data_IF_066639079161
#
_entry.id   IF_066639079161
#
_cell.length_a   1.000
_cell.length_b   1.000
_cell.length_c   1.000
_cell.angle_alpha   90.00
_cell.angle_beta   90.00
_cell.angle_gamma   90.00
#
_symmetry.space_group_name_H-M   'P 1'
#
loop_
_entity.id
_entity.type
_entity.pdbx_description
1 polymer ?
#
# COMPACT_ATOMS: atom_id res chain seq x y z
N UNK A 1 32.70 -20.21 -32.00
CA UNK A 1 32.17 -20.86 -30.70
C UNK A 1 31.28 -19.61 -29.97
N UNK A 2 30.03 -19.69 -30.11
CA UNK A 2 29.57 -18.50 -29.26
C UNK A 2 28.42 -19.30 -28.86
N UNK A 3 28.21 -19.63 -27.55
CA UNK A 3 26.75 -19.73 -26.57
C UNK A 3 26.62 -18.83 -26.05
N UNK A 4 24.86 -18.77 -26.60
CA UNK A 4 24.02 -17.95 -26.41
C UNK A 4 23.44 -18.49 -24.80
N UNK A 5 23.49 -17.49 -23.63
CA UNK A 5 23.21 -17.52 -22.66
C UNK A 5 21.52 -17.39 -22.76
N UNK A 6 20.21 -17.89 -23.16
CA UNK A 6 19.13 -17.31 -22.78
C UNK A 6 18.66 -17.44 -21.17
N UNK A 7 18.29 -15.97 -21.33
CA UNK A 7 17.69 -15.26 -19.93
C UNK A 7 16.31 -15.20 -20.02
N UNK A 8 16.72 -16.51 -19.30
CA UNK A 8 14.82 -16.90 -18.78
C UNK A 8 14.37 -16.08 -17.59
N UNK A 9 13.87 -14.98 -17.42
CA UNK A 9 13.86 -14.20 -16.32
C UNK A 9 12.31 -15.08 -15.59
N UNK A 10 12.42 -16.21 -15.12
CA UNK A 10 11.20 -16.76 -14.17
C UNK A 10 10.58 -15.60 -13.25
N UNK A 11 9.59 -14.94 -14.08
CA UNK A 11 8.64 -14.27 -12.75
C UNK A 11 8.09 -15.13 -11.50
N UNK A 12 8.49 -14.95 -11.09
CA UNK A 12 8.41 -15.32 -9.72
C UNK A 12 6.65 -15.11 -9.24
N UNK A 13 5.70 -16.11 -8.94
CA UNK A 13 4.58 -15.89 -9.10
C UNK A 13 4.08 -15.05 -7.57
N UNK A 14 3.04 -13.89 -7.40
CA UNK A 14 3.14 -13.02 -6.53
C UNK A 14 3.05 -14.04 -4.97
N UNK A 15 2.77 -14.69 -4.96
CA UNK A 15 2.03 -15.63 -3.66
C UNK A 15 3.34 -17.00 -3.20
N UNK A 16 4.33 -16.60 -3.20
CA UNK A 16 5.75 -17.56 -2.82
C UNK A 16 5.94 -17.56 -1.55
N UNK A 17 5.28 -18.60 -0.67
CA UNK A 17 5.55 -19.24 0.66
C UNK A 17 5.65 -18.16 1.65
N UNK A 18 5.18 -17.57 1.89
CA UNK A 18 5.12 -17.74 4.03
C UNK A 18 3.95 -18.80 4.77
N UNK A 19 4.56 -19.53 5.38
CA UNK A 19 4.32 -20.59 6.07
C UNK A 19 3.59 -19.64 7.08
N UNK A 20 2.42 -19.51 7.34
CA UNK A 20 0.98 -18.87 8.36
C UNK A 20 1.81 -20.03 9.81
N UNK A 21 2.38 -19.08 10.78
CA UNK A 21 2.07 -19.98 12.25
C UNK A 21 1.30 -18.94 12.54
N UNK A 22 -0.26 -19.26 12.77
CA UNK A 22 -0.85 -17.92 13.20
C UNK A 22 -1.22 -18.03 14.36
N UNK A 23 -0.72 -17.16 15.63
CA UNK A 23 -1.34 -16.40 16.32
C UNK A 23 -2.03 -15.21 16.46
N UNK A 24 -3.02 -15.56 16.82
CA UNK A 24 -4.10 -14.16 16.92
C UNK A 24 -3.76 -13.41 17.54
N UNK A 25 -3.83 -12.58 17.04
CA UNK A 25 -3.41 -10.82 17.17
C UNK A 25 -4.91 -10.03 17.20
N UNK A 26 -4.96 -9.52 18.12
CA UNK A 26 -6.03 -9.00 18.94
C UNK A 26 -5.93 -7.64 17.91
N UNK A 27 -7.21 -7.20 16.53
CA UNK A 27 -6.47 -6.30 15.71
C UNK A 27 -7.84 -5.55 16.47
N UNK A 28 -7.21 -4.40 17.13
CA UNK A 28 -8.31 -3.13 17.70
C UNK A 28 -9.09 -2.32 16.66
N UNK A 29 -10.09 -2.49 16.17
CA UNK A 29 -11.61 -1.45 15.33
C UNK A 29 -10.93 -0.82 14.98
N UNK A 30 -9.88 0.56 14.18
CA UNK A 30 -9.82 1.48 14.27
C UNK A 30 -11.17 1.61 12.57
N UNK A 31 -11.62 2.39 12.22
CA UNK A 31 -12.49 3.31 10.84
C UNK A 31 -12.99 1.74 9.73
N UNK A 32 -14.14 1.81 10.15
CA UNK A 32 -15.31 1.97 9.48
C UNK A 32 -15.38 1.65 7.84
N UNK A 33 -14.37 0.77 7.11
CA UNK A 33 -15.04 0.49 6.07
C UNK A 33 -15.69 -0.89 6.21
N UNK A 34 -16.53 -0.59 5.47
CA UNK A 34 -17.97 -1.93 5.37
C UNK A 34 -17.07 -3.51 4.61
N UNK A 35 -16.98 -4.22 5.94
CA UNK A 35 -16.18 -5.55 4.85
C UNK A 35 -17.42 -6.44 3.92
N UNK A 36 -18.20 -5.47 3.51
CA UNK A 36 -19.36 -5.24 2.47
C UNK A 36 -18.77 -5.92 1.03
N UNK A 37 -17.74 -5.06 1.17
CA UNK A 37 -17.26 -4.84 -0.70
C UNK A 37 -15.43 -5.56 -0.66
N UNK A 38 -15.17 -5.95 0.02
CA UNK A 38 -13.89 -7.25 0.03
C UNK A 38 -14.07 -8.45 0.24
N UNK A 39 -14.06 -9.06 -1.13
CA UNK A 39 -14.80 -10.81 -1.20
C UNK A 39 -13.23 -11.31 -0.89
N UNK A 40 -13.40 -12.48 0.39
CA UNK A 40 -12.42 -13.10 0.57
C UNK A 40 -12.15 -14.58 0.16
N UNK A 41 -11.37 -14.49 -0.81
CA UNK A 41 -11.45 -15.29 -1.84
C UNK A 41 -10.74 -16.62 -0.85
N UNK A 42 -10.33 -17.07 0.55
CA UNK A 42 -9.87 -18.29 0.86
C UNK A 42 -10.87 -18.97 1.42
N UNK A 43 -11.83 -18.13 1.73
CA UNK A 43 -13.33 -18.28 2.09
C UNK A 43 -14.11 -18.96 1.63
N UNK A 44 -13.90 -18.69 -0.22
CA UNK A 44 -14.59 -19.16 -0.96
C UNK A 44 -14.07 -19.97 -1.38
N UNK A 45 -12.73 -20.72 -1.66
CA UNK A 45 -11.87 -22.01 -2.07
C UNK A 45 -12.37 -22.55 -0.76
N UNK A 46 -12.51 -22.60 0.11
CA UNK A 46 -12.68 -22.95 1.46
C UNK A 46 -14.06 -23.71 1.54
N UNK A 47 -15.29 -22.93 0.73
CA UNK A 47 -16.34 -23.34 1.17
C UNK A 47 -16.62 -24.17 0.05
N UNK A 48 -15.82 -23.86 -1.16
CA UNK A 48 -15.81 -25.10 -2.88
C UNK A 48 -15.37 -26.36 -2.09
N UNK A 49 -14.56 -26.37 -1.64
CA UNK A 49 -13.84 -27.64 -1.10
C UNK A 49 -14.76 -28.29 -0.17
N UNK A 50 -15.78 -27.67 0.76
CA UNK A 50 -15.99 -28.16 1.51
C UNK A 50 -17.34 -28.95 0.83
N UNK A 51 -18.36 -28.12 0.00
CA UNK A 51 -18.95 -28.93 -0.84
C UNK A 51 -18.91 -30.09 -1.85
N UNK A 52 -17.82 -30.18 -2.51
CA UNK A 52 -17.09 -30.95 -3.23
C UNK A 52 -16.88 -32.05 -2.15
N UNK A 53 -15.99 -31.94 -0.96
CA UNK A 53 -15.98 -32.90 0.01
C UNK A 53 -17.10 -33.91 0.51
N UNK A 54 -18.21 -33.06 0.78
CA UNK A 54 -19.23 -33.44 0.82
C UNK A 54 -20.03 -34.24 0.27
N UNK A 55 -19.91 -34.06 -1.37
CA UNK A 55 -20.59 -35.15 -2.15
C UNK A 55 -19.53 -36.08 -2.85
N UNK A 56 -18.39 -35.87 -2.62
CA UNK A 56 -17.15 -37.10 -3.06
C UNK A 56 -16.86 -37.61 -1.93
N UNK A 57 -17.02 -37.62 -0.89
CA UNK A 57 -16.20 -38.42 0.20
C UNK A 57 -16.78 -39.81 0.30
N UNK A 58 -16.07 -40.96 0.49
CA UNK A 58 -16.08 -42.63 1.09
C UNK A 58 -16.81 -42.36 2.18
N UNK A 59 -17.31 -43.48 2.43
CA UNK A 59 -17.91 -44.31 3.41
C UNK A 59 -16.86 -44.12 4.82
N UNK A 60 -15.65 -44.35 4.42
CA UNK A 60 -14.50 -43.95 5.85
C UNK A 60 -14.70 -42.80 5.75
N UNK A 61 -14.29 -41.93 4.73
CA UNK A 61 -14.31 -40.39 5.55
C UNK A 61 -15.47 -39.69 5.49
N UNK A 62 -16.50 -40.28 5.91
CA UNK A 62 -18.02 -39.83 6.36
C UNK A 62 -17.72 -40.00 7.65
N UNK A 63 -16.99 -40.80 8.13
CA UNK A 63 -16.87 -41.16 9.74
C UNK A 63 -16.67 -40.19 10.46
N UNK A 64 -15.19 -39.45 9.67
CA UNK A 64 -14.77 -38.39 10.53
C UNK A 64 -15.79 -37.38 10.80
N UNK A 65 -15.45 -37.00 12.09
CA UNK A 65 -16.39 -35.07 12.26
C UNK A 65 -15.32 -34.17 11.57
N UNK A 66 -16.94 -33.32 11.06
CA UNK A 66 -16.48 -32.31 10.60
C UNK A 66 -15.28 -31.17 11.42
N UNK A 67 -15.32 -31.32 12.66
CA UNK A 67 -14.48 -30.49 13.52
C UNK A 67 -13.22 -31.17 13.58
N UNK A 68 -12.78 -32.00 12.63
CA UNK A 68 -11.37 -32.35 12.50
C UNK A 68 -10.69 -32.12 11.70
N UNK A 69 -11.61 -31.88 10.49
CA UNK A 69 -11.21 -31.36 9.09
C UNK A 69 -10.49 -30.54 8.76
N UNK A 70 -9.25 -30.13 8.90
CA UNK A 70 -8.55 -28.98 7.91
C UNK A 70 -8.34 -29.00 6.86
N UNK A 71 -8.82 -27.46 6.29
CA UNK A 71 -8.62 -27.61 4.34
C UNK A 71 -7.22 -26.77 4.05
N UNK A 72 -6.57 -26.85 3.74
CA UNK A 72 -5.17 -26.38 4.03
C UNK A 72 -5.24 -25.77 2.07
N UNK A 73 -5.00 -24.80 1.50
CA UNK A 73 -5.32 -24.20 0.25
C UNK A 73 -3.53 -24.39 -0.37
N UNK A 74 -3.23 -24.61 -1.41
CA UNK A 74 -1.79 -24.42 -2.13
C UNK A 74 -2.35 -23.26 -3.08
N UNK A 75 -1.54 -22.46 -3.13
CA UNK A 75 -2.10 -21.19 -4.04
C UNK A 75 -1.07 -21.02 -5.04
N UNK A 76 0.18 -22.01 -5.63
CA UNK A 76 1.04 -22.09 -5.74
C UNK A 76 0.98 -21.99 -7.78
N UNK A 77 -0.19 -22.54 -7.90
CA UNK A 77 -0.87 -23.18 -9.95
C UNK A 77 -1.61 -21.32 -9.67
N UNK A 78 -1.91 -21.15 -8.68
CA UNK A 78 -2.78 -19.59 -9.24
C UNK A 78 -2.24 -18.30 -9.62
N UNK A 79 -2.50 -17.65 -10.85
CA UNK A 79 -2.05 -16.50 -11.43
C UNK A 79 -2.95 -15.85 -11.36
N UNK A 80 -2.53 -14.48 -10.38
CA UNK A 80 -2.94 -13.00 -10.17
C UNK A 80 -2.61 -12.09 -10.82
N UNK A 81 -3.22 -11.53 -12.01
CA UNK A 81 -2.29 -10.34 -12.93
C UNK A 81 -3.20 -8.79 -12.34
N UNK A 82 -2.69 -7.93 -12.38
CA UNK A 82 -2.99 -6.57 -12.18
C UNK A 82 -2.15 -5.54 -12.77
N UNK A 83 -3.83 -4.94 -13.86
CA UNK A 83 -3.13 -3.50 -14.91
C UNK A 83 -2.94 -2.82 -14.19
N UNK A 84 -2.31 -1.76 -14.96
CA UNK A 84 -2.33 -0.76 -14.28
C UNK A 84 -3.33 -0.18 -13.61
N UNK A 85 -2.71 0.59 -12.79
CA UNK A 85 -4.06 1.61 -12.06
C UNK A 85 -4.95 2.78 -12.61
N UNK A 86 -5.84 2.94 -12.75
CA UNK A 86 -6.33 4.29 -13.07
C UNK A 86 -6.50 4.88 -12.16
N UNK A 87 -5.71 6.41 -11.88
CA UNK A 87 -6.41 7.44 -10.73
C UNK A 87 -7.28 8.14 -11.78
N UNK A 88 -8.32 8.85 -10.62
CA UNK A 88 -9.00 9.69 -10.83
C UNK A 88 -8.71 10.78 -9.39
N UNK A 89 -9.20 12.08 -9.87
CA UNK A 89 -8.86 13.03 -8.59
C UNK A 89 -10.39 12.72 -8.04
N UNK A 90 -10.18 12.45 -6.84
CA UNK A 90 -11.39 12.47 -5.95
C UNK A 90 -12.14 14.27 -5.28
N UNK A 91 -13.38 13.73 -6.29
CA UNK A 91 -13.98 15.24 -6.17
C UNK A 91 -14.04 15.79 -7.14
N UNK A 92 -15.44 15.76 -7.97
CA UNK A 92 -15.79 15.92 -8.70
C UNK A 92 -16.20 17.40 -8.64
N UNK A 93 -15.37 18.34 -8.66
CA UNK A 93 -15.54 20.08 -9.34
C UNK A 93 -13.95 20.25 -10.23
N UNK A 94 -14.25 20.25 -11.26
CA UNK A 94 -12.37 20.31 -12.48
C UNK A 94 -11.83 22.14 -11.96
N UNK A 95 -12.39 22.43 -11.02
CA UNK A 95 -11.98 23.94 -10.71
C UNK A 95 -11.54 24.31 -9.18
N UNK A 96 -11.63 23.29 -8.86
CA UNK A 96 -10.41 23.63 -7.24
C UNK A 96 -10.08 22.15 -6.85
N UNK A 97 -9.11 21.54 -7.47
CA UNK A 97 -8.20 20.59 -6.55
C UNK A 97 -7.15 21.85 -6.50
N UNK A 98 -7.40 22.27 -5.08
CA UNK A 98 -6.73 22.83 -4.21
C UNK A 98 -5.70 21.31 -3.92
N UNK A 99 -4.39 21.56 -4.18
CA UNK A 99 -3.08 21.24 -3.77
C UNK A 99 -3.17 21.90 -2.62
N UNK A 100 -3.72 21.20 -1.66
CA UNK A 100 -3.47 21.89 -0.29
C UNK A 100 -1.79 21.93 0.18
N UNK A 101 -1.05 23.54 0.38
CA UNK A 101 0.00 23.47 0.43
C UNK A 101 0.33 24.06 1.35
N UNK A 102 1.17 23.76 2.16
CA UNK A 102 1.36 23.82 3.64
C UNK A 102 2.97 23.93 3.58
N UNK A 103 3.50 25.43 4.07
CA UNK A 103 4.73 25.56 5.06
C UNK A 103 5.07 24.89 6.08
N UNK A 104 5.93 24.34 6.21
CA UNK A 104 6.57 23.84 7.51
C UNK A 104 7.98 24.59 7.84
N UNK A 105 8.30 25.47 8.88
CA UNK A 105 9.69 25.91 9.21
C UNK A 105 9.83 24.92 10.29
N UNK A 106 11.17 24.26 9.44
CA UNK A 106 12.06 23.07 9.97
C UNK A 106 13.32 23.96 11.05
N UNK A 107 13.70 24.58 10.60
CA UNK A 107 14.78 25.30 11.23
C UNK A 107 14.61 27.16 11.47
N UNK A 108 14.72 27.69 12.69
CA UNK A 108 14.65 29.43 12.72
C UNK A 108 16.04 29.59 13.69
N UNK A 109 16.45 30.55 13.04
CA UNK A 109 17.73 31.15 13.68
C UNK A 109 17.43 32.96 13.66
N UNK A 110 17.83 33.44 14.88
CA UNK A 110 18.18 34.86 15.00
C UNK A 110 19.35 35.25 15.27
N UNK A 111 20.04 36.33 14.50
CA UNK A 111 21.41 37.00 14.71
C UNK A 111 21.02 38.23 14.89
N UNK A 112 21.84 39.02 15.99
CA UNK A 112 21.49 39.91 16.02
C UNK A 112 23.16 41.08 16.17
N UNK A 113 23.06 41.95 15.65
CA UNK A 113 24.54 42.69 15.48
C UNK A 113 24.00 43.72 15.90
N UNK A 114 24.81 44.25 17.32
CA UNK A 114 24.32 45.07 18.05
C UNK A 114 25.82 46.65 17.70
N UNK A 115 26.53 46.18 16.90
CA UNK A 115 27.23 46.88 16.42
C UNK A 115 26.98 47.95 15.49
N UNK A 116 27.83 49.15 14.59
CA UNK A 116 27.65 50.06 13.86
C UNK A 116 28.04 49.43 12.25
N UNK A 117 29.04 48.26 12.11
CA UNK A 117 29.35 47.44 11.31
C UNK A 117 28.20 46.50 10.72
N UNK A 118 28.53 46.25 9.35
CA UNK A 118 27.76 44.74 9.36
C UNK A 118 28.49 43.43 9.37
N UNK A 119 27.87 42.55 10.28
CA UNK A 119 28.35 41.47 10.65
C UNK A 119 27.80 40.52 9.99
N UNK A 120 29.12 39.17 9.60
CA UNK A 120 28.48 38.10 8.42
C UNK A 120 28.60 36.61 9.75
N UNK A 121 27.75 36.23 9.59
CA UNK A 121 26.89 34.66 10.10
C UNK A 121 27.15 33.08 9.37
N UNK A 122 27.89 32.74 9.36
CA UNK A 122 27.81 31.18 8.74
C UNK A 122 26.56 30.63 9.30
N UNK A 123 25.18 29.89 8.71
CA UNK A 123 24.75 28.78 9.57
C UNK A 123 24.45 27.30 8.87
N UNK A 124 25.07 26.71 9.22
CA UNK A 124 24.74 25.31 8.92
C UNK A 124 23.85 24.45 9.74
N UNK A 125 22.28 23.72 8.90
CA UNK A 125 21.82 22.81 9.48
C UNK A 125 21.13 21.64 8.82
N UNK A 126 20.65 20.57 9.28
CA UNK A 126 20.51 19.22 8.21
C UNK A 126 18.89 19.09 9.49
N UNK A 127 18.12 19.31 8.51
CA UNK A 127 16.70 18.57 9.11
C UNK A 127 16.07 17.20 8.24
N UNK A 128 15.20 16.75 8.36
CA UNK A 128 14.33 15.78 8.14
C UNK A 128 12.78 15.89 8.12
N UNK A 129 12.13 15.77 7.07
CA UNK A 129 10.71 15.59 7.01
C UNK A 129 10.18 14.04 6.62
N UNK A 130 9.37 13.67 6.56
CA UNK A 130 8.52 12.73 6.54
C UNK A 130 7.53 12.48 5.25
N UNK A 131 7.90 11.98 4.62
CA UNK A 131 6.45 12.03 3.10
C UNK A 131 6.06 10.65 3.64
N UNK A 132 4.61 10.51 2.83
CA UNK A 132 3.56 9.37 3.97
C UNK A 132 2.99 8.82 2.58
N UNK A 133 3.00 7.99 2.08
CA UNK A 133 2.23 7.58 1.40
C UNK A 133 0.57 6.71 2.04
N UNK A 134 -0.57 7.60 2.22
CA UNK A 134 -1.41 6.02 2.42
C UNK A 134 -2.42 5.56 1.60
N UNK A 135 -2.54 4.36 1.62
CA UNK A 135 -3.55 3.49 0.62
C UNK A 135 -4.84 2.91 1.83
N UNK A 136 -5.84 3.13 1.40
CA UNK A 136 -6.82 2.37 1.46
C UNK A 136 -7.58 1.80 0.15
N UNK A 137 -7.78 0.41 1.05
CA UNK A 137 -9.12 -0.24 -0.48
C UNK A 137 -10.32 -0.16 0.63
N UNK A 138 -10.42 -0.19 -0.73
CA UNK A 138 -12.51 0.07 -0.16
C UNK A 138 -13.24 -1.30 -0.85
N UNK A 139 -12.90 -1.73 -1.81
CA UNK A 139 -13.59 -2.94 -2.57
C UNK A 139 -12.44 -3.52 -3.31
N UNK A 140 -12.54 -4.83 -3.47
CA UNK A 140 -11.27 -5.88 -3.85
C UNK A 140 -11.28 -7.26 -3.50
N UNK A 141 -10.08 -7.62 -3.70
CA UNK A 141 -10.16 -9.38 -3.71
C UNK A 141 -9.59 -9.38 -2.56
N UNK A 142 -9.51 -10.06 -1.66
CA UNK A 142 -8.40 -10.53 -0.40
C UNK A 142 -8.29 -12.01 -0.21
N UNK A 143 -7.36 -12.64 0.46
CA UNK A 143 -6.99 -13.49 1.14
C UNK A 143 -6.83 -13.71 2.09
N UNK A 144 -8.02 -14.00 3.24
CA UNK A 144 -7.97 -13.87 4.89
C UNK A 144 -8.03 -12.74 5.07
N UNK A 145 -6.79 -12.18 5.74
CA UNK A 145 -6.36 -10.85 5.87
C UNK A 145 -5.43 -10.38 5.28
N UNK A 146 -4.68 -11.32 4.27
CA UNK A 146 -3.71 -10.58 3.09
C UNK A 146 -4.55 -10.05 2.17
N UNK A 147 -3.65 -9.23 1.42
CA UNK A 147 -3.86 -8.38 0.28
C UNK A 147 -2.91 -8.23 -0.78
N UNK A 148 -2.11 -8.78 -1.67
CA UNK A 148 -1.23 -8.55 -1.95
C UNK A 148 -1.40 -7.58 -3.64
N UNK A 149 -1.16 -6.29 -3.44
CA UNK A 149 -1.46 -5.21 -4.31
C UNK A 149 -0.67 -4.47 -4.27
N UNK A 150 0.16 -4.37 -5.97
CA UNK A 150 1.09 -3.29 -5.90
C UNK A 150 0.52 -1.72 -6.77
N UNK A 151 0.49 -1.06 -6.40
CA UNK A 151 -0.11 0.44 -6.73
C UNK A 151 1.56 1.02 -7.52
N UNK A 152 1.00 1.36 -8.94
CA UNK A 152 1.84 2.34 -9.56
C UNK A 152 2.29 3.47 -9.13
N UNK A 153 2.98 4.51 -8.06
CA UNK A 153 2.92 5.61 -7.98
C UNK A 153 2.71 6.57 -9.03
N UNK A 154 1.37 7.62 -8.10
CA UNK A 154 1.50 8.40 -9.69
C UNK A 154 2.51 9.50 -10.16
N UNK A 155 2.44 9.33 -11.52
CA UNK A 155 3.75 10.15 -12.11
C UNK A 155 3.99 11.33 -11.27
N UNK A 156 3.27 12.47 -10.94
CA UNK A 156 3.45 13.65 -10.89
C UNK A 156 4.37 13.55 -8.92
N UNK A 157 3.93 12.54 -8.09
CA UNK A 157 4.74 11.98 -6.99
C UNK A 157 5.68 11.70 -7.27
N UNK A 158 6.15 10.99 -8.45
CA UNK A 158 7.43 11.04 -8.78
C UNK A 158 8.31 11.43 -9.00
N UNK A 159 7.79 12.41 -9.87
CA UNK A 159 8.69 13.54 -10.80
C UNK A 159 9.09 14.64 -9.54
N UNK A 160 8.00 14.61 -8.17
CA UNK A 160 8.61 15.73 -6.94
C UNK A 160 9.61 14.93 -6.07
N UNK A 161 10.13 14.26 -6.44
CA UNK A 161 11.28 13.44 -5.88
C UNK A 161 11.20 13.08 -4.30
N UNK A 162 10.07 12.77 -4.26
CA UNK A 162 9.04 12.76 -2.93
C UNK A 162 9.69 11.15 -2.04
N UNK A 163 10.59 11.06 -2.34
CA UNK A 163 11.05 9.43 -1.48
C UNK A 163 11.00 8.65 -2.27
N UNK A 164 9.23 8.27 -2.52
CA UNK A 164 8.97 7.30 -2.65
C UNK A 164 9.30 6.28 -4.32
N UNK A 165 9.30 4.95 -4.16
CA UNK A 165 9.69 4.47 -4.98
C UNK A 165 8.27 4.26 -6.43
N UNK A 166 8.67 3.77 -7.44
CA UNK A 166 7.45 3.96 -8.37
C UNK A 166 6.46 2.77 -7.76
N UNK A 167 6.44 2.22 -7.33
CA UNK A 167 4.99 1.22 -6.84
C UNK A 167 5.45 1.21 -5.14
N UNK A 168 3.67 1.59 -4.62
CA UNK A 168 3.48 1.46 -3.02
C UNK A 168 3.11 -0.38 -3.12
N UNK A 169 3.57 -1.04 -2.28
CA UNK A 169 2.80 -2.71 -1.72
C UNK A 169 1.61 -1.90 -1.04
N UNK A 170 0.30 -2.49 -0.67
CA UNK A 170 -0.55 -3.15 -0.23
C UNK A 170 -0.38 -4.40 0.39
N UNK A 171 -0.19 -4.73 1.91
CA UNK A 171 -0.47 -5.84 2.04
C UNK A 171 -1.30 -6.42 3.03
N UNK A 172 -2.10 -5.87 3.79
CA UNK A 172 -2.91 -6.29 4.03
C UNK A 172 -4.54 -5.37 4.25
N UNK A 173 -5.27 -5.85 4.45
CA UNK A 173 -6.99 -5.24 4.22
C UNK A 173 -6.26 -3.91 5.22
N UNK A 174 -7.14 -2.84 5.48
CA UNK A 174 -7.34 -1.58 5.82
C UNK A 174 -6.07 -0.20 5.01
N UNK A 175 -5.90 0.55 6.35
CA UNK A 175 -5.24 1.66 5.87
C UNK A 175 -3.63 1.12 6.20
N UNK A 176 -2.86 1.22 4.74
CA UNK A 176 -1.18 1.25 5.10
C UNK A 176 -0.63 2.56 4.37
N UNK A 177 -0.36 2.53 5.35
CA UNK A 177 1.17 3.67 5.67
C UNK A 177 2.50 3.24 4.70
N UNK A 178 3.11 4.06 3.88
CA UNK A 178 4.41 3.66 3.80
C UNK A 178 5.03 5.37 3.96
N UNK A 179 5.81 5.46 5.10
CA UNK A 179 6.90 6.69 5.17
C UNK A 179 8.26 6.77 4.41
N UNK A 180 9.06 7.58 3.89
CA UNK A 180 10.10 7.59 3.56
C UNK A 180 10.56 9.09 3.79
N UNK A 181 11.76 9.22 4.53
CA UNK A 181 12.45 10.46 5.22
C UNK A 181 13.39 11.53 3.73
N UNK A 182 13.32 12.19 4.07
CA UNK A 182 13.66 13.61 2.82
C UNK A 182 14.37 14.58 3.98
N UNK A 183 15.88 14.67 3.84
CA UNK A 183 16.36 15.40 3.94
C UNK A 183 16.77 16.85 3.38
N UNK A 184 16.72 16.98 4.33
CA UNK A 184 16.67 18.82 3.85
C UNK A 184 18.17 19.85 4.51
N UNK A 185 18.98 20.18 3.80
CA UNK A 185 20.18 20.50 3.91
C UNK A 185 20.28 22.10 3.45
N UNK A 186 20.96 22.58 4.52
CA UNK A 186 21.34 24.05 4.24
C UNK A 186 22.59 24.54 4.60
N UNK A 187 23.72 25.00 4.04
CA UNK A 187 24.78 25.86 4.26
C UNK A 187 24.69 27.32 3.98
N UNK A 188 24.99 28.35 4.53
CA UNK A 188 24.28 29.73 4.16
C UNK A 188 25.30 30.73 4.76
N UNK A 189 25.81 31.55 4.00
CA UNK A 189 26.07 32.97 5.35
C UNK A 189 24.84 34.02 5.20
N UNK A 190 24.73 34.57 6.04
CA UNK A 190 23.77 35.64 6.55
C UNK A 190 24.53 37.39 6.69
N UNK A 191 24.11 37.91 6.31
CA UNK A 191 25.06 38.97 6.43
C UNK A 191 23.86 40.28 7.31
N UNK A 192 24.42 40.31 8.25
CA UNK A 192 23.50 41.19 9.26
C UNK A 192 23.93 42.86 9.25
N UNK A 193 23.00 43.50 9.05
CA UNK A 193 23.20 45.31 8.73
C UNK A 193 23.30 45.54 10.37
N UNK A 194 23.96 46.86 10.28
CA UNK A 194 24.33 47.71 11.73
C UNK A 194 23.12 47.88 12.31
N UNK A 195 23.23 47.35 14.01
CA UNK A 195 21.78 47.56 14.90
C UNK A 195 20.85 47.00 14.36
N UNK A 196 21.15 45.63 13.38
CA UNK A 196 19.59 44.93 13.07
C UNK A 196 19.52 43.75 13.56
N UNK A 197 18.54 42.86 13.52
CA UNK A 197 18.36 41.57 13.81
C UNK A 197 17.88 41.00 12.78
N UNK A 198 18.32 39.95 12.35
CA UNK A 198 18.18 39.46 11.22
C UNK A 198 17.61 37.71 11.29
N UNK A 199 16.37 37.42 10.99
CA UNK A 199 16.02 35.74 11.45
C UNK A 199 16.13 34.99 10.08
N UNK A 200 16.75 33.90 10.02
CA UNK A 200 16.81 32.65 8.94
C UNK A 200 15.91 31.71 9.15
N UNK A 201 15.20 31.38 8.34
CA UNK A 201 14.42 30.27 8.30
C UNK A 201 14.53 29.49 7.35
N UNK A 202 14.85 27.97 8.02
CA UNK A 202 14.28 26.95 7.07
C UNK A 202 12.81 26.35 6.59
N UNK A 203 12.43 26.35 5.45
CA UNK A 203 11.21 26.36 5.44
C UNK A 203 10.58 25.40 4.19
N UNK A 204 9.94 24.47 4.63
CA UNK A 204 9.39 23.42 3.72
C UNK A 204 7.99 23.64 2.90
N UNK A 205 8.04 23.38 1.56
CA UNK A 205 6.31 23.81 1.56
C UNK A 205 5.96 22.00 0.88
N UNK A 206 5.11 21.13 1.40
CA UNK A 206 4.46 20.38 1.65
C UNK A 206 3.02 19.97 0.79
N UNK A 207 3.20 19.47 0.25
CA UNK A 207 2.33 19.32 -0.93
C UNK A 207 1.09 18.04 -0.59
N UNK A 208 -0.24 17.99 -0.30
CA UNK A 208 -0.67 16.93 -0.17
C UNK A 208 -1.87 16.51 -1.17
N UNK A 209 -1.89 15.28 -1.67
CA UNK A 209 -2.34 14.83 -2.92
C UNK A 209 -3.61 13.47 -2.47
N UNK A 210 -5.17 13.80 -2.89
CA UNK A 210 -5.92 12.52 -2.86
C UNK A 210 -5.82 11.98 -4.07
N UNK A 211 -5.94 11.08 -4.36
CA UNK A 211 -6.78 10.07 -5.68
C UNK A 211 -7.29 9.00 -5.33
N UNK A 212 -8.16 8.67 -6.22
CA UNK A 212 -9.23 7.68 -6.00
C UNK A 212 -8.75 6.88 -7.13
N UNK A 213 -8.40 5.38 -6.87
CA UNK A 213 -7.79 4.27 -8.04
C UNK A 213 -8.93 2.91 -8.31
N UNK A 214 -8.74 3.08 -9.38
CA UNK A 214 -9.36 1.89 -9.95
C UNK A 214 -7.80 0.78 -10.91
N UNK A 215 -8.13 -0.53 -9.88
CA UNK A 215 -7.68 -1.67 -10.56
C UNK A 215 -8.58 -2.76 -11.23
N UNK A 216 -7.59 -3.02 -12.38
CA UNK A 216 -8.63 -4.19 -12.87
C UNK A 216 -7.47 -5.43 -12.74
N UNK A 217 -8.04 -6.60 -11.67
CA UNK A 217 -7.54 -8.04 -11.67
C UNK A 217 -7.55 -9.03 -12.53
N UNK A 218 -7.27 -9.78 -12.97
CA UNK A 218 -7.23 -10.92 -13.46
C UNK A 218 -6.69 -12.50 -12.78
N UNK A 219 -7.63 -13.57 -12.04
CA UNK A 219 -7.08 -14.69 -11.47
C UNK A 219 -7.31 -16.05 -12.80
N UNK A 220 -6.32 -16.41 -12.95
CA UNK A 220 -6.66 -18.03 -13.92
C UNK A 220 -5.41 -18.97 -12.95
N UNK A 221 -5.83 -20.14 -13.58
CA UNK A 221 -5.32 -21.08 -12.86
C UNK A 221 -5.57 -22.28 -12.05
N UNK A 222 -5.10 -22.65 -10.96
CA UNK A 222 -5.80 -23.73 -10.01
C UNK A 222 -5.55 -23.60 -9.15
N UNK A 223 -6.35 -24.08 -7.86
CA UNK A 223 -6.27 -24.20 -6.16
C UNK A 223 -6.67 -25.59 -6.28
N UNK A 224 -5.13 -26.28 -5.51
CA UNK A 224 -5.04 -27.38 -4.56
C UNK A 224 -5.85 -27.44 -3.33
N UNK A 225 -6.90 -27.92 -2.62
CA UNK A 225 -6.83 -27.87 -1.19
C UNK A 225 -6.93 -29.36 -0.96
N UNK A 226 -5.74 -29.35 0.14
CA UNK A 226 -5.78 -30.81 0.92
C UNK A 226 -6.27 -30.64 2.45
N UNK A 227 -6.86 -31.83 2.52
CA UNK A 227 -7.43 -32.13 3.70
C UNK A 227 -7.07 -33.17 4.55
N UNK A 228 -7.14 -32.11 5.89
CA UNK A 228 -6.21 -33.50 6.96
C UNK A 228 -7.18 -34.07 7.99
N UNK A 229 -6.84 -35.02 8.54
CA UNK A 229 -7.46 -35.15 9.66
C UNK A 229 -6.35 -34.62 10.84
N UNK A 230 -7.02 -33.62 11.67
CA UNK A 230 -6.27 -33.22 13.11
C UNK A 230 -6.09 -34.11 14.20
N UNK A 231 -7.33 -35.07 14.12
CA UNK A 231 -7.33 -36.14 15.30
C UNK A 231 -6.69 -37.33 14.93
N UNK A 232 -6.03 -37.29 13.81
CA UNK A 232 -4.76 -38.41 13.40
C UNK A 232 -3.80 -38.32 12.90
N UNK A 233 -3.10 -36.68 13.51
CA UNK A 233 -2.00 -36.98 13.41
C UNK A 233 -1.86 -35.95 12.10
N UNK A 234 -2.53 -35.47 11.83
CA UNK A 234 -2.81 -34.52 10.09
C UNK A 234 -2.85 -35.34 8.99
N UNK A 235 -3.21 -36.60 9.41
CA UNK A 235 -2.95 -37.30 8.23
C UNK A 235 -4.25 -37.17 6.97
N UNK A 236 -3.51 -37.16 5.98
CA UNK A 236 -4.08 -37.17 4.29
C UNK A 236 -5.34 -37.69 4.54
N UNK A 237 -6.71 -37.01 4.42
CA UNK A 237 -7.67 -37.49 3.68
C UNK A 237 -8.19 -37.46 2.82
N UNK A 238 -7.58 -36.19 1.96
CA UNK A 238 -8.05 -35.81 0.29
C UNK A 238 -7.49 -34.94 -0.05
N UNK A 239 -7.39 -34.87 -1.82
CA UNK A 239 -6.95 -33.91 -2.39
C UNK A 239 -8.08 -33.16 -3.29
N UNK A 240 -8.74 -32.26 -3.14
CA UNK A 240 -9.44 -31.66 -4.21
C UNK A 240 -8.63 -30.33 -5.13
N UNK A 241 -8.70 -30.55 -6.31
CA UNK A 241 -8.33 -29.26 -7.37
C UNK A 241 -9.37 -28.63 -8.01
N UNK A 242 -9.76 -27.61 -8.21
CA UNK A 242 -10.08 -26.88 -9.25
C UNK A 242 -9.82 -25.94 -9.63
N UNK A 243 -10.30 -25.65 -10.90
CA UNK A 243 -10.05 -24.05 -11.53
C UNK A 243 -10.43 -22.78 -10.86
N UNK A 244 -9.57 -21.75 -10.65
CA UNK A 244 -10.46 -20.87 -9.83
C UNK A 244 -11.87 -20.00 -10.58
N UNK A 245 -11.57 -19.95 -11.76
CA UNK A 245 -12.87 -19.54 -12.94
C UNK A 245 -14.19 -20.56 -12.71
N UNK A 246 -14.19 -21.82 -12.42
CA UNK A 246 -15.01 -22.97 -11.97
C UNK A 246 -15.71 -22.44 -10.56
N UNK A 247 -14.60 -22.34 -9.57
CA UNK A 247 -14.76 -22.57 -8.14
C UNK A 247 -15.72 -20.63 -8.14
N UNK A 248 -15.47 -19.75 -8.91
CA UNK A 248 -16.21 -18.59 -8.78
C UNK A 248 -17.15 -18.61 -9.61
N UNK A 249 -17.37 -19.73 -10.66
CA UNK A 249 -19.08 -19.53 -11.49
C UNK A 249 -19.47 -19.93 -11.14
N UNK A 250 -19.24 -21.27 -9.77
CA UNK A 250 -19.74 -21.89 -8.88
C UNK A 250 -20.50 -21.53 -7.63
N UNK A 251 -20.23 -20.39 -7.47
CA UNK A 251 -19.97 -19.16 -6.41
C UNK A 251 -21.47 -18.94 -6.58
N UNK A 252 -23.42 -18.99 -5.39
CA UNK A 252 -23.82 -18.27 -5.55
C UNK A 252 -23.45 -16.83 -5.97
N UNK A 253 -24.30 -16.28 -6.76
CA UNK A 253 -24.08 -14.66 -6.89
C UNK A 253 -22.98 -13.45 -7.28
N UNK A 254 -21.88 -14.83 -7.63
CA UNK A 254 -20.73 -13.89 -7.88
C UNK A 254 -20.65 -12.69 -8.63
N UNK A 255 -21.56 -12.34 -9.66
CA UNK A 255 -21.50 -11.20 -9.96
C UNK A 255 -21.69 -9.99 -9.26
N UNK A 256 -22.78 -10.02 -8.30
CA UNK A 256 -22.40 -9.17 -7.56
C UNK A 256 -21.55 -8.98 -6.23
N UNK A 257 -21.11 -9.53 -6.45
CA UNK A 257 -19.34 -9.74 -5.67
C UNK A 257 -18.16 -9.00 -6.10
N UNK A 258 -18.85 -8.86 -7.74
CA UNK A 258 -18.00 -7.78 -8.58
C UNK A 258 -17.14 -8.67 -9.82
N UNK A 259 -17.26 -9.74 -9.75
CA UNK A 259 -16.12 -11.26 -10.78
C UNK A 259 -17.25 -10.94 -11.87
N UNK A 260 -16.74 -10.86 -13.42
CA UNK A 260 -17.11 -11.29 -14.39
C UNK A 260 -15.85 -12.76 -15.07
N UNK A 261 -16.49 -13.67 -15.21
CA UNK A 261 -15.98 -15.07 -15.33
C UNK A 261 -15.69 -14.97 -17.20
N UNK A 262 -14.58 -14.97 -17.67
CA UNK A 262 -14.96 -15.68 -19.30
C UNK A 262 -13.97 -16.62 -19.38
N UNK A 263 -14.44 -17.83 -20.02
CA UNK A 263 -13.58 -18.67 -19.98
C UNK A 263 -12.71 -19.24 -18.80
N UNK A 264 -11.47 -19.11 -18.65
CA UNK A 264 -10.97 -19.83 -17.47
C UNK A 264 -9.99 -18.88 -16.63
N UNK A 265 -10.54 -17.33 -17.01
CA UNK A 265 -10.04 -15.95 -16.43
C UNK A 265 -11.65 -15.70 -15.59
N UNK A 266 -11.21 -14.87 -14.15
CA UNK A 266 -12.09 -14.71 -13.26
C UNK A 266 -11.47 -12.90 -13.54
N UNK A 267 -12.17 -12.00 -13.62
CA UNK A 267 -11.96 -10.78 -13.04
C UNK A 267 -12.70 -10.07 -12.48
N UNK A 268 -11.58 -9.08 -11.72
CA UNK A 268 -12.56 -8.14 -10.52
C UNK A 268 -11.91 -7.03 -10.77
N UNK A 269 -12.18 -5.82 -9.71
CA UNK A 269 -12.40 -4.77 -9.46
C UNK A 269 -11.84 -4.24 -8.16
N UNK A 270 -10.53 -4.11 -8.50
CA UNK A 270 -10.28 -3.33 -7.22
C UNK A 270 -10.20 -1.93 -6.87
N UNK A 271 -10.98 -1.21 -6.34
CA UNK A 271 -11.21 0.31 -5.90
C UNK A 271 -10.82 0.72 -4.58
N UNK A 272 -10.13 1.87 -4.15
CA UNK A 272 -9.78 2.80 -2.92
C UNK A 272 -9.04 4.20 -3.27
N UNK A 273 -8.42 4.56 -1.98
CA UNK A 273 -7.97 6.01 -2.08
C UNK A 273 -6.50 6.37 -1.50
N UNK A 274 -5.71 6.75 -2.58
CA UNK A 274 -4.54 6.69 -2.04
C UNK A 274 -4.17 8.30 -0.89
N UNK A 275 -3.49 8.67 -0.74
CA UNK A 275 -2.94 9.74 0.02
C UNK A 275 -1.37 10.04 0.04
N UNK A 276 -0.87 10.74 -0.62
CA UNK A 276 0.49 11.63 -0.69
C UNK A 276 0.73 12.80 0.29
N UNK A 277 1.57 12.62 0.84
CA UNK A 277 1.95 13.72 1.29
C UNK A 277 3.62 14.17 1.30
N UNK A 278 4.16 14.83 1.30
CA UNK A 278 5.78 15.31 0.76
C UNK A 278 6.16 16.47 0.58
N UNK A 279 7.12 16.69 1.05
CA UNK A 279 8.06 17.84 0.58
C UNK A 279 8.02 18.13 -0.88
N UNK A 280 8.26 19.09 -1.28
CA UNK A 280 8.28 19.88 -2.57
C UNK A 280 9.57 20.87 -3.00
N UNK A 281 9.54 21.35 -2.43
CA UNK A 281 10.72 22.94 -2.25
C UNK A 281 10.91 23.14 -0.67
N UNK A 282 12.48 23.38 -0.54
CA UNK A 282 13.10 24.02 0.43
C UNK A 282 13.14 25.48 -0.25
N UNK A 283 13.32 26.32 0.77
CA UNK A 283 13.01 27.79 1.26
C UNK A 283 14.03 28.45 2.30
N UNK A 284 15.39 29.23 2.48
CA UNK A 284 15.37 29.83 3.33
C UNK A 284 14.63 31.68 3.11
N UNK A 285 14.17 31.60 4.68
CA UNK A 285 13.61 32.94 4.45
C UNK A 285 14.03 33.92 5.40
N UNK A 286 14.33 34.62 4.95
CA UNK A 286 15.23 35.94 5.46
C UNK A 286 14.31 37.07 6.12
N UNK A 287 14.54 37.79 7.25
CA UNK A 287 13.64 38.70 7.32
C UNK A 287 14.77 39.59 8.13
N UNK A 288 14.61 41.00 8.22
CA UNK A 288 15.66 41.98 8.75
C UNK A 288 14.69 42.84 9.86
N UNK A 289 15.01 43.14 11.24
CA UNK A 289 14.60 43.84 12.07
C UNK A 289 15.09 44.66 12.56
N UNK A 290 15.14 46.35 12.69
CA UNK A 290 15.93 47.31 13.55
C UNK A 290 15.62 46.97 15.16
N UNK A 291 17.16 46.62 15.76
CA UNK A 291 17.16 46.41 17.02
C UNK A 291 16.78 47.82 17.93
N UNK A 292 15.91 47.86 18.52
CA UNK A 292 15.37 49.05 19.28
C UNK A 292 16.31 49.14 19.99
N UNK A 293 17.36 50.13 20.56
CA UNK A 293 17.85 50.93 21.67
C UNK A 293 17.26 51.19 22.36
N UNK A 294 17.43 50.48 24.24
CA UNK A 294 16.90 50.81 25.05
C UNK A 294 17.10 52.30 25.95
N UNK A 295 16.12 53.06 25.73
CA UNK A 295 16.51 54.38 26.44
C UNK A 295 17.13 53.92 27.65
#
# INVERSE_FOLDING_TARGET
MFCGGDDKTEREPLWTNVMSTSEPLNVSSSTGVSSKDLVDLEALVINWAKQIFEVTKTKAEARISKKYLQYNINWSHLFNESLEPVYTVAGVDTKQVRQAKEEQCLFKSTFTNTTEREQEYSFKTERSTRSTATVVVEKGVCRGVEMALKLKTPGEVVEANAGFHNEVSVMHIGENTTEEELIWGVDSTVRVPPLCETVAELVILEEHHTRSFTIEGRLSGKVIVTVTNLRDNNSLVTIIEGKIADIIRGTPNYPAMGFVVTHDVATYTTKGTCKFKYGVEQKVRITEHAVRRPY
#
